data_IF_288514052998
#
_entry.id   IF_288514052998
#
_cell.length_a   1.000
_cell.length_b   1.000
_cell.length_c   1.000
_cell.angle_alpha   90.00
_cell.angle_beta   90.00
_cell.angle_gamma   90.00
#
_symmetry.space_group_name_H-M   'P 1'
#
loop_
_entity.id
_entity.type
_entity.pdbx_description
1 polymer ?
#
# COMPACT_ATOMS: atom_id res chain seq x y z
N UNK A 1 -20.05 -1.93 22.02
CA UNK A 1 -20.00 -1.44 20.71
C UNK A 1 -19.00 -2.49 19.45
N UNK A 2 -19.51 -3.33 18.81
CA UNK A 2 -18.86 -4.56 18.08
C UNK A 2 -17.70 -3.89 17.23
N UNK A 3 -16.80 -4.19 16.68
CA UNK A 3 -15.72 -4.06 15.48
C UNK A 3 -16.32 -3.79 14.39
N UNK A 4 -17.36 -4.42 14.42
CA UNK A 4 -18.22 -4.13 13.19
C UNK A 4 -18.84 -2.73 12.84
N UNK A 5 -19.48 -2.71 14.18
CA UNK A 5 -20.09 -1.31 13.79
C UNK A 5 -18.81 0.05 14.14
N UNK A 6 -18.28 -0.08 14.75
CA UNK A 6 -17.22 0.82 14.92
C UNK A 6 -16.51 0.99 13.00
N UNK A 7 -16.07 0.19 12.54
CA UNK A 7 -15.81 0.22 10.73
C UNK A 7 -16.85 0.32 10.38
N UNK A 8 -17.95 0.44 10.43
CA UNK A 8 -19.27 1.23 9.01
C UNK A 8 -19.25 2.33 9.79
N UNK A 9 -19.50 2.79 10.61
CA UNK A 9 -19.30 4.02 11.07
C UNK A 9 -18.12 4.98 10.82
N UNK A 10 -17.10 4.15 11.00
CA UNK A 10 -15.75 5.12 10.08
C UNK A 10 -16.08 5.04 9.23
N UNK A 11 -16.14 3.65 7.97
CA UNK A 11 -16.10 3.97 6.85
C UNK A 11 -16.72 4.93 6.35
N UNK A 12 -18.08 5.60 6.41
CA UNK A 12 -18.65 6.99 6.06
C UNK A 12 -17.75 8.41 6.62
N UNK A 13 -17.25 8.27 8.11
CA UNK A 13 -16.13 9.53 7.73
C UNK A 13 -14.88 9.17 7.34
N UNK A 14 -14.59 7.88 6.96
CA UNK A 14 -13.28 8.09 6.16
C UNK A 14 -13.31 8.46 4.62
N UNK A 15 -14.31 7.90 4.70
CA UNK A 15 -14.63 8.76 2.73
C UNK A 15 -14.57 9.58 2.50
N UNK A 16 -15.89 10.60 3.27
CA UNK A 16 -15.48 12.06 3.83
C UNK A 16 -14.58 12.81 3.49
N UNK A 17 -13.54 12.65 4.39
CA UNK A 17 -12.52 13.12 5.05
C UNK A 17 -11.33 12.71 3.70
N UNK A 18 -11.32 11.69 3.31
CA UNK A 18 -10.59 11.59 2.18
C UNK A 18 -10.69 12.15 0.70
N UNK A 19 -12.25 12.00 0.84
CA UNK A 19 -12.59 12.67 -0.37
C UNK A 19 -12.26 12.04 -2.00
N UNK A 20 -12.23 10.89 -2.05
CA UNK A 20 -11.45 10.17 -3.11
C UNK A 20 -11.47 8.89 -2.61
N UNK A 21 -11.85 8.19 -3.74
CA UNK A 21 -11.47 6.32 -3.51
C UNK A 21 -10.18 6.06 -3.22
N UNK A 22 -10.23 5.10 -2.13
CA UNK A 22 -8.56 4.91 -1.99
C UNK A 22 -8.55 3.14 -2.02
N UNK A 23 -7.74 2.79 -1.78
CA UNK A 23 -7.66 1.46 -1.72
C UNK A 23 -6.47 1.27 -0.85
N UNK A 24 -7.22 0.26 0.02
CA UNK A 24 -6.64 -0.47 1.26
C UNK A 24 -7.28 0.33 2.35
N UNK A 25 -6.74 0.24 3.14
CA UNK A 25 -6.89 -0.08 4.94
C UNK A 25 -6.59 1.41 5.47
N UNK A 26 -7.47 2.83 5.79
CA UNK A 26 -7.14 3.97 6.39
C UNK A 26 -7.84 3.92 7.41
N UNK A 27 -8.91 3.05 8.02
CA UNK A 27 -9.18 3.18 9.03
C UNK A 27 -7.89 2.86 10.66
N UNK A 28 -7.00 2.18 10.49
CA UNK A 28 -5.89 2.41 11.12
C UNK A 28 -4.99 3.99 11.69
N UNK A 29 -4.93 4.39 10.63
CA UNK A 29 -4.99 5.93 10.72
C UNK A 29 -5.84 6.81 11.25
N UNK A 30 -7.07 6.73 10.63
CA UNK A 30 -8.18 7.37 11.57
C UNK A 30 -8.46 7.40 13.20
N UNK A 31 -8.31 6.08 13.63
CA UNK A 31 -8.17 5.43 15.26
C UNK A 31 -6.77 6.03 15.89
N UNK A 32 -6.15 5.94 15.07
CA UNK A 32 -4.74 6.73 15.66
C UNK A 32 -4.55 8.09 16.01
N UNK A 33 -5.20 8.69 14.58
CA UNK A 33 -4.92 10.11 14.84
C UNK A 33 -6.33 10.53 16.01
N UNK A 34 -7.49 9.56 15.98
CA UNK A 34 -8.16 10.08 17.35
C UNK A 34 -7.83 10.18 18.54
N UNK A 35 -7.14 9.12 18.69
CA UNK A 35 -6.50 8.29 19.93
C UNK A 35 -5.24 9.31 20.52
N UNK A 36 -4.75 10.16 19.19
CA UNK A 36 -3.13 11.03 19.88
C UNK A 36 -3.61 12.55 19.79
N UNK A 37 -5.09 12.93 19.22
CA UNK A 37 -5.23 13.76 19.55
C UNK A 37 -6.08 14.60 20.91
N UNK A 38 -6.31 13.47 21.81
CA UNK A 38 -6.59 13.74 22.72
C UNK A 38 -5.63 14.11 24.32
N UNK A 39 -4.23 14.24 23.42
CA UNK A 39 -3.14 14.45 24.16
C UNK A 39 -2.74 15.40 23.75
N UNK A 40 -2.61 15.64 22.22
CA UNK A 40 -1.58 16.60 21.59
C UNK A 40 -2.08 17.25 20.40
N UNK A 41 -2.11 18.58 20.22
CA UNK A 41 -2.61 19.52 19.14
C UNK A 41 -1.51 18.74 17.83
N UNK A 42 -0.24 18.34 18.56
CA UNK A 42 1.36 17.96 17.09
C UNK A 42 1.41 17.04 17.53
N UNK A 43 1.76 16.20 16.17
CA UNK A 43 2.54 14.87 16.68
C UNK A 43 3.66 14.42 15.21
N UNK A 44 4.49 13.85 16.02
CA UNK A 44 5.76 13.51 14.63
C UNK A 44 5.67 12.17 13.97
N UNK A 45 5.56 11.95 12.54
CA UNK A 45 5.12 10.60 11.93
C UNK A 45 6.53 10.10 11.90
N UNK A 46 6.86 8.93 11.32
CA UNK A 46 7.54 8.16 10.68
C UNK A 46 7.32 8.02 9.00
N UNK A 47 6.53 8.44 8.70
CA UNK A 47 6.17 8.59 7.01
C UNK A 47 7.72 9.12 6.20
N UNK A 48 7.34 8.19 5.24
CA UNK A 48 8.78 8.73 4.33
C UNK A 48 9.93 7.78 5.00
N UNK A 49 10.62 6.95 5.94
CA UNK A 49 11.96 6.56 6.53
C UNK A 49 11.33 5.18 6.19
N UNK A 50 10.75 4.51 5.36
CA UNK A 50 11.11 3.14 4.78
C UNK A 50 11.18 3.73 3.58
N UNK A 51 10.49 4.29 2.87
CA UNK A 51 10.50 5.14 1.47
C UNK A 51 12.24 5.10 1.10
N UNK A 52 12.40 6.13 1.84
CA UNK A 52 14.22 7.14 1.69
C UNK A 52 15.10 5.86 1.97
N UNK A 53 14.69 5.17 2.72
CA UNK A 53 15.80 4.30 3.34
C UNK A 53 15.55 2.48 3.48
N UNK A 54 15.08 2.24 2.36
CA UNK A 54 14.72 0.81 2.17
C UNK A 54 13.86 0.14 2.59
N UNK A 55 12.83 0.85 3.88
CA UNK A 55 12.09 -0.36 5.00
C UNK A 55 11.25 -1.46 4.14
N UNK A 56 11.42 -1.60 2.67
CA UNK A 56 10.58 -2.83 2.06
C UNK A 56 11.55 -4.04 1.64
N UNK A 57 12.51 -4.43 2.02
CA UNK A 57 13.75 -5.56 1.29
C UNK A 57 13.10 -6.17 0.14
N UNK A 58 12.04 -6.53 0.91
CA UNK A 58 11.64 -8.03 -0.42
C UNK A 58 10.57 -7.12 -1.54
N UNK A 59 10.45 -5.84 -1.09
CA UNK A 59 10.06 -5.20 -2.44
C UNK A 59 10.64 -4.99 -3.81
N UNK A 60 12.02 -4.86 -3.07
CA UNK A 60 13.53 -4.10 -3.99
C UNK A 60 14.31 -5.39 -4.49
N UNK A 61 14.08 -6.84 -3.96
CA UNK A 61 15.57 -7.85 -3.81
C UNK A 61 14.83 -8.57 -5.94
N UNK A 62 13.29 -8.40 -6.06
CA UNK A 62 12.87 -8.30 -7.25
C UNK A 62 13.22 -7.35 -8.56
N UNK A 63 13.77 -6.48 -8.00
CA UNK A 63 13.97 -5.65 -9.21
C UNK A 63 15.75 -5.57 -9.31
N UNK A 64 15.99 -6.45 -8.83
CA UNK A 64 17.19 -6.96 -8.72
C UNK A 64 18.24 -7.15 -10.12
N UNK A 65 17.27 -8.71 -10.29
CA UNK A 65 18.02 -9.40 -11.61
C UNK A 65 16.56 -8.95 -12.81
N UNK A 66 17.16 -8.25 -13.91
CA UNK A 66 16.44 -7.85 -15.12
C UNK A 66 17.39 -8.31 -15.74
N UNK A 67 17.10 -8.55 -17.36
CA UNK A 67 17.90 -8.37 -18.71
C UNK A 67 17.85 -6.82 -19.02
N UNK A 68 17.12 -6.14 -19.26
CA UNK A 68 16.54 -4.65 -19.40
C UNK A 68 15.67 -3.80 -18.68
N UNK A 69 15.58 -2.77 -19.11
CA UNK A 69 14.44 -1.82 -18.46
C UNK A 69 13.45 -2.53 -18.21
N UNK A 70 12.74 -2.80 -19.60
CA UNK A 70 11.66 -3.41 -19.76
C UNK A 70 10.84 -4.47 -19.22
N UNK A 71 12.18 -5.56 -19.03
CA UNK A 71 12.35 -6.81 -18.05
C UNK A 71 11.93 -6.01 -16.62
N UNK A 72 12.64 -5.35 -16.22
CA UNK A 72 12.65 -4.66 -14.73
C UNK A 72 10.72 -4.31 -14.65
N UNK A 73 10.78 -3.20 -15.64
CA UNK A 73 8.98 -2.82 -15.65
C UNK A 73 7.97 -3.89 -15.65
N UNK A 74 8.26 -4.93 -16.32
CA UNK A 74 7.00 -5.80 -15.79
C UNK A 74 6.98 -6.64 -14.72
N UNK A 75 8.50 -6.79 -14.24
CA UNK A 75 8.37 -7.88 -13.26
C UNK A 75 8.12 -6.87 -11.77
N UNK A 76 8.64 -5.48 -11.77
CA UNK A 76 8.19 -4.58 -10.74
C UNK A 76 6.28 -4.12 -10.87
N UNK A 77 5.85 -3.63 -12.45
CA UNK A 77 4.73 -3.87 -12.26
C UNK A 77 3.79 -5.25 -11.64
N UNK A 78 3.90 -6.35 -12.20
CA UNK A 78 3.25 -7.19 -11.44
C UNK A 78 3.66 -7.33 -10.01
N UNK A 79 4.48 -7.25 -9.18
CA UNK A 79 4.41 -6.58 -8.13
C UNK A 79 3.32 -5.89 -7.36
N UNK A 80 3.01 -4.08 -7.81
CA UNK A 80 1.96 -3.58 -7.94
C UNK A 80 0.65 -3.57 -7.96
N UNK A 81 0.45 -4.49 -9.05
CA UNK A 81 -0.72 -4.94 -9.73
C UNK A 81 -1.13 -5.53 -8.67
N UNK A 82 -2.14 -5.25 -7.23
CA UNK A 82 -2.50 -6.54 -6.09
C UNK A 82 -3.86 -6.97 -5.96
N UNK A 83 -4.62 -6.29 -7.08
CA UNK A 83 -5.94 -6.08 -7.15
C UNK A 83 -6.88 -6.93 -8.15
N UNK A 84 -6.58 -6.66 -9.41
CA UNK A 84 -6.99 -7.32 -10.46
C UNK A 84 -5.39 -7.49 -11.46
N UNK A 85 -5.50 -8.37 -12.17
CA UNK A 85 -4.85 -8.73 -13.15
C UNK A 85 -5.64 -8.26 -14.85
N UNK A 86 -4.20 -8.26 -15.24
CA UNK A 86 -4.83 -7.41 -16.91
C UNK A 86 -5.96 -8.27 -17.32
N UNK A 87 -5.67 -9.63 -17.27
CA UNK A 87 -6.44 -10.35 -18.32
C UNK A 87 -7.55 -10.21 -17.64
N UNK A 88 -8.13 -10.12 -16.50
CA UNK A 88 -9.41 -10.08 -15.31
C UNK A 88 -10.26 -8.58 -15.88
N UNK A 89 -9.68 -7.50 -16.47
CA UNK A 89 -9.54 -5.98 -16.71
C UNK A 89 -11.16 -6.08 -17.63
N UNK A 90 -11.11 -6.95 -18.69
CA UNK A 90 -12.37 -6.37 -19.73
C UNK A 90 -13.57 -7.26 -18.98
N UNK A 91 -13.52 -8.25 -18.13
CA UNK A 91 -14.21 -9.04 -17.77
C UNK A 91 -15.14 -8.25 -16.35
N UNK A 92 -13.79 -7.72 -15.60
CA UNK A 92 -14.53 -6.54 -14.18
C UNK A 92 -15.19 -5.48 -14.78
N UNK A 93 -14.67 -4.84 -15.68
CA UNK A 93 -14.73 -3.33 -16.36
C UNK A 93 -15.70 -3.42 -17.04
N UNK A 94 -16.41 -4.39 -18.14
CA UNK A 94 -17.10 -4.77 -18.85
C UNK A 94 -18.17 -3.40 -19.40
N UNK A 95 -18.80 -2.74 -18.45
CA UNK A 95 -19.45 -2.06 -18.51
C UNK A 95 -18.97 -0.41 -19.02
N UNK A 96 -18.02 -0.20 -18.88
CA UNK A 96 -17.16 0.58 -19.16
C UNK A 96 -15.78 0.45 -20.39
N UNK A 97 -15.97 -1.19 -20.60
CA UNK A 97 -14.74 -1.77 -21.14
C UNK A 97 -14.37 -0.88 -22.53
N UNK A 98 -15.43 -0.57 -23.02
CA UNK A 98 -14.93 0.15 -24.56
C UNK A 98 -14.61 1.72 -24.57
N UNK A 99 -14.67 2.20 -23.37
CA UNK A 99 -14.50 3.84 -22.88
C UNK A 99 -13.07 3.65 -22.35
N UNK A 100 -12.39 2.48 -21.77
CA UNK A 100 -11.10 2.37 -20.82
C UNK A 100 -9.41 1.53 -21.65
N UNK A 101 -10.09 0.26 -22.22
CA UNK A 101 -9.85 -0.67 -23.57
C UNK A 101 -7.99 0.18 -23.78
N UNK A 102 -7.99 1.46 -24.39
CA UNK A 102 -7.24 1.83 -24.98
C UNK A 102 -6.21 2.07 -23.79
N UNK A 103 -5.74 2.01 -22.28
CA UNK A 103 -5.64 2.36 -21.25
C UNK A 103 -4.76 0.99 -20.86
N UNK A 104 -3.75 1.12 -20.78
CA UNK A 104 -2.49 0.04 -20.08
C UNK A 104 -2.36 0.66 -18.91
N UNK A 105 -2.36 0.11 -17.98
CA UNK A 105 -1.64 0.56 -16.60
C UNK A 105 -0.18 0.52 -16.57
N UNK A 106 0.29 -0.58 -17.16
CA UNK A 106 1.42 -0.49 -17.48
C UNK A 106 2.52 0.51 -18.00
N UNK A 107 1.27 1.35 -18.63
CA UNK A 107 1.95 2.62 -19.66
C UNK A 107 2.22 3.62 -18.68
N UNK A 108 0.78 3.85 -17.82
CA UNK A 108 0.90 4.80 -16.69
C UNK A 108 2.12 4.37 -15.36
N UNK A 109 2.85 3.27 -14.88
CA UNK A 109 3.38 2.85 -14.26
C UNK A 109 4.86 3.29 -14.88
N UNK A 110 5.14 2.61 -16.33
CA UNK A 110 5.98 3.23 -16.78
C UNK A 110 6.37 4.75 -17.15
N UNK A 111 5.55 5.54 -17.05
CA UNK A 111 5.50 7.24 -17.02
C UNK A 111 5.98 7.57 -16.18
N UNK A 112 5.84 7.11 -14.64
CA UNK A 112 6.74 7.93 -13.31
C UNK A 112 8.40 8.02 -13.78
N UNK A 113 8.88 7.00 -14.63
CA UNK A 113 9.98 6.55 -14.35
C UNK A 113 10.75 7.68 -16.36
N UNK A 114 10.23 8.41 -16.72
CA UNK A 114 10.14 8.99 -18.08
C UNK A 114 11.08 10.10 -17.63
N UNK A 115 11.86 10.72 -16.78
CA UNK A 115 12.93 11.58 -16.81
C UNK A 115 14.12 10.35 -16.29
N UNK A 116 14.12 9.56 -15.84
CA UNK A 116 14.93 8.40 -15.25
C UNK A 116 15.64 7.17 -16.00
N UNK A 117 15.24 6.45 -17.03
CA UNK A 117 15.27 5.86 -18.10
C UNK A 117 16.17 5.42 -18.72
N UNK A 118 17.27 6.54 -18.57
CA UNK A 118 18.90 6.18 -19.09
C UNK A 118 19.93 5.31 -18.34
N UNK A 119 20.27 4.23 -18.67
CA UNK A 119 21.51 3.51 -18.09
C UNK A 119 21.42 2.44 -17.11
N UNK A 120 20.68 1.64 -16.93
CA UNK A 120 20.72 0.95 -15.88
C UNK A 120 21.27 -0.31 -16.30
N UNK A 121 22.15 -0.46 -15.85
CA UNK A 121 23.42 -1.57 -16.17
C UNK A 121 23.93 -2.51 -14.63
N UNK A 122 23.59 -1.83 -13.38
CA UNK A 122 24.03 -2.39 -12.01
C UNK A 122 22.48 -2.71 -11.23
N UNK A 123 22.44 -4.09 -10.55
CA UNK A 123 21.66 -3.77 -9.67
C UNK A 123 21.23 -3.00 -9.14
N UNK A 124 22.31 -2.04 -8.54
CA UNK A 124 21.76 -1.10 -7.42
C UNK A 124 21.01 -0.05 -8.28
N UNK A 125 21.01 0.06 -9.18
CA UNK A 125 20.22 0.86 -10.41
C UNK A 125 18.49 0.97 -10.40
N UNK A 126 18.34 -0.41 -10.60
CA UNK A 126 17.00 -1.11 -10.38
C UNK A 126 16.31 -0.82 -8.98
N UNK A 127 16.86 -0.72 -7.59
CA UNK A 127 16.78 -0.68 -6.54
C UNK A 127 16.51 0.81 -6.51
N UNK A 128 17.48 1.92 -6.88
CA UNK A 128 17.60 3.07 -6.82
C UNK A 128 15.94 3.37 -7.15
N UNK A 129 15.82 3.06 -8.36
CA UNK A 129 14.55 3.26 -9.45
C UNK A 129 13.06 2.76 -8.51
N UNK A 130 12.92 1.64 -8.21
CA UNK A 130 11.87 0.96 -7.32
C UNK A 130 11.72 1.94 -5.70
N UNK A 131 13.19 2.93 -5.53
CA UNK A 131 13.28 3.33 -4.13
C UNK A 131 12.23 5.13 -4.50
N UNK A 132 12.70 5.35 -5.79
CA UNK A 132 11.89 6.57 -6.49
C UNK A 132 10.76 6.38 -6.83
N UNK A 133 10.22 5.59 -7.48
CA UNK A 133 9.06 5.14 -7.79
C UNK A 133 7.81 5.13 -6.26
N UNK A 134 8.74 4.49 -5.31
CA UNK A 134 7.60 4.46 -4.06
C UNK A 134 7.69 5.93 -3.61
N UNK A 135 9.28 6.58 -3.15
CA UNK A 135 8.96 7.99 -2.92
C UNK A 135 7.54 8.66 -3.90
N UNK A 136 7.88 8.94 -4.85
CA UNK A 136 6.97 9.71 -5.63
C UNK A 136 5.60 9.18 -5.91
N UNK A 137 5.08 7.67 -5.66
CA UNK A 137 3.76 7.15 -5.82
C UNK A 137 3.24 6.85 -4.61
N UNK A 138 3.74 5.82 -3.77
CA UNK A 138 3.59 5.42 -2.62
C UNK A 138 3.55 5.89 -1.37
N UNK A 139 4.52 6.56 -1.31
CA UNK A 139 4.75 7.84 0.02
C UNK A 139 3.79 8.64 -0.18
N UNK A 140 3.58 9.79 -1.57
CA UNK A 140 2.46 10.38 -1.46
C UNK A 140 0.81 9.65 -1.58
N UNK A 141 0.37 8.86 -1.53
CA UNK A 141 -0.46 8.04 -1.10
C UNK A 141 -0.92 7.99 0.38
N UNK A 142 0.46 7.61 1.07
CA UNK A 142 0.61 7.72 2.32
C UNK A 142 0.51 8.82 3.03
N UNK A 143 0.95 9.84 2.83
CA UNK A 143 0.75 11.33 3.38
C UNK A 143 -0.66 12.28 3.27
N UNK A 144 -0.68 11.73 1.84
CA UNK A 144 -2.76 12.09 2.22
C UNK A 144 -3.55 11.62 2.83
N UNK A 145 -3.17 10.39 2.85
CA UNK A 145 -4.29 9.58 4.00
C UNK A 145 -4.04 10.40 5.62
N UNK A 146 -2.72 10.05 5.71
CA UNK A 146 -2.13 10.91 7.02
C UNK A 146 -3.00 12.07 7.02
N UNK A 147 -2.49 13.46 6.65
CA UNK A 147 -2.82 14.36 6.61
C UNK A 147 -3.87 14.60 6.55
N UNK A 148 -5.12 13.89 5.72
CA UNK A 148 -6.42 14.23 5.81
C UNK A 148 -7.31 14.00 7.05
N UNK A 149 -6.51 12.59 7.65
CA UNK A 149 -7.61 12.02 8.61
C UNK A 149 -6.80 12.29 10.02
N UNK A 150 -5.78 13.12 10.18
CA UNK A 150 -5.03 13.38 11.35
C UNK A 150 -5.90 15.08 11.57
N UNK A 151 -5.98 15.43 10.54
CA UNK A 151 -6.91 16.71 10.03
C UNK A 151 -8.45 16.80 10.83
N UNK A 152 -8.96 15.03 10.22
CA UNK A 152 -10.10 15.06 11.02
C UNK A 152 -10.34 14.79 12.44
N UNK A 153 -9.10 15.00 12.85
CA UNK A 153 -9.16 14.74 14.68
C UNK A 153 -8.56 16.23 15.29
N UNK A 154 -8.36 17.24 13.94
CA UNK A 154 -7.56 18.74 14.68
C UNK A 154 -6.03 18.40 14.95
N UNK A 155 -5.42 17.08 14.43
CA UNK A 155 -4.03 16.99 14.70
C UNK A 155 -3.26 16.99 13.59
N UNK A 156 -2.14 18.14 13.86
CA UNK A 156 -1.48 18.35 13.02
C UNK A 156 -0.16 17.37 12.57
N UNK A 157 0.06 17.12 11.41
CA UNK A 157 0.82 15.64 11.79
C UNK A 157 2.34 15.77 11.32
N UNK A 158 3.12 16.58 11.94
CA UNK A 158 4.75 16.57 10.81
C UNK A 158 5.56 15.50 10.78
N UNK A 159 6.13 15.20 9.11
CA UNK A 159 7.11 13.93 9.13
C UNK A 159 8.76 14.83 8.83
N UNK A 160 9.36 14.25 9.68
CA UNK A 160 10.68 15.01 9.63
C UNK A 160 11.29 14.22 9.11
N UNK A 161 11.16 13.05 8.62
CA UNK A 161 12.14 12.25 7.55
C UNK A 161 12.46 12.72 5.96
N UNK A 162 10.75 13.68 5.72
CA UNK A 162 11.10 14.75 4.44
C UNK A 162 11.64 15.87 4.92
N UNK A 163 12.46 16.36 5.51
CA UNK A 163 12.98 17.22 5.31
C UNK A 163 13.78 17.30 4.17
N UNK A 164 14.04 18.40 3.60
CA UNK A 164 14.74 18.70 2.17
C UNK A 164 15.92 17.91 2.21
N UNK A 165 17.01 18.22 3.12
CA UNK A 165 18.09 18.24 2.78
C UNK A 165 18.54 16.79 3.44
N UNK A 166 17.63 16.41 4.54
CA UNK A 166 17.33 14.79 4.71
C UNK A 166 17.11 13.93 3.31
N UNK A 167 15.80 14.28 2.28
CA UNK A 167 15.76 13.25 1.28
C UNK A 167 16.77 13.75 0.43
N UNK A 168 17.46 14.38 0.06
CA UNK A 168 18.87 14.56 -0.69
C UNK A 168 19.77 13.96 -0.25
N UNK A 169 19.77 13.96 0.92
CA UNK A 169 21.27 13.34 1.22
C UNK A 169 20.86 11.87 0.85
N UNK A 170 19.73 10.96 1.60
CA UNK A 170 19.05 9.70 1.38
C UNK A 170 19.21 9.56 -0.26
N UNK A 171 18.90 10.05 -0.74
CA UNK A 171 19.14 10.14 -2.62
C UNK A 171 20.08 10.00 -2.74
N UNK A 172 21.13 10.64 -2.85
CA UNK A 172 22.34 10.32 -3.10
C UNK A 172 22.85 9.35 -2.31
N UNK A 173 22.63 8.62 -1.05
CA UNK A 173 23.06 7.18 -0.48
C UNK A 173 23.26 6.57 -1.30
N UNK A 174 24.03 5.29 -1.63
CA UNK A 174 24.43 4.22 -2.47
C UNK A 174 23.49 3.07 -1.64
N UNK A 175 22.55 2.23 -2.24
CA UNK A 175 21.63 1.30 -1.67
C UNK A 175 22.40 0.00 -1.16
N UNK A 176 23.64 -0.11 -1.01
CA UNK A 176 24.02 -1.08 0.11
C UNK A 176 24.53 -0.57 1.64
N UNK A 177 23.87 1.23 1.69
CA UNK A 177 24.02 1.50 2.86
C UNK A 177 22.67 1.76 3.32
N UNK A 178 21.49 1.20 2.75
CA UNK A 178 20.40 1.35 2.60
C UNK A 178 19.96 -0.16 3.11
N UNK A 179 20.35 -0.85 2.21
CA UNK A 179 19.69 -2.71 2.50
C UNK A 179 20.62 -3.37 2.47
N UNK A 180 20.64 -4.68 3.00
CA UNK A 180 21.62 -5.81 2.89
C UNK A 180 21.46 -6.54 1.89
N UNK A 181 22.20 -7.69 1.90
CA UNK A 181 22.01 -8.72 1.07
C UNK A 181 21.24 -8.39 -0.64
N UNK A 182 21.85 -7.39 -1.03
CA UNK A 182 21.44 -7.42 -2.68
C UNK A 182 21.59 -8.40 -3.29
N UNK A 183 22.06 -9.74 -3.16
CA UNK A 183 22.12 -10.62 -4.16
C UNK A 183 21.24 -11.93 -4.42
N UNK A 184 20.68 -11.53 -3.21
CA UNK A 184 19.53 -12.36 -2.94
C UNK A 184 18.20 -12.08 -3.57
N UNK A 185 17.58 -13.08 -4.37
CA UNK A 185 16.20 -12.68 -5.15
C UNK A 185 15.34 -13.34 -4.20
N UNK A 186 14.65 -12.64 -3.91
CA UNK A 186 13.66 -13.44 -2.37
C UNK A 186 11.63 -13.51 -3.66
N UNK A 187 11.69 -14.64 -4.13
CA UNK A 187 9.99 -14.42 -4.53
C UNK A 187 9.14 -14.19 -3.95
N UNK A 188 8.50 -13.25 -3.22
CA UNK A 188 7.58 -13.21 -1.87
C UNK A 188 6.23 -12.73 -2.58
N UNK A 189 4.88 -13.66 -2.86
CA UNK A 189 3.82 -12.82 -2.89
C UNK A 189 3.24 -12.04 -1.83
N UNK A 190 3.19 -11.13 -1.58
CA UNK A 190 1.81 -10.83 -0.26
C UNK A 190 0.75 -10.98 -0.72
N UNK A 191 -0.01 -11.59 -1.98
CA UNK A 191 -1.10 -11.85 -1.99
C UNK A 191 -1.65 -13.71 -1.29
N UNK A 192 -0.44 -13.93 -1.09
CA UNK A 192 -0.54 -15.50 -0.99
C UNK A 192 -1.05 -15.70 0.55
N UNK A 193 -1.99 -17.02 0.89
CA UNK A 193 -2.53 -17.01 2.06
C UNK A 193 -1.21 -17.57 3.23
N UNK A 194 -1.73 -16.90 4.64
CA UNK A 194 -0.63 -17.23 5.52
C UNK A 194 -0.33 -15.80 6.12
N UNK A 195 0.81 -16.01 7.44
CA UNK A 195 1.32 -14.95 8.04
C UNK A 195 2.27 -14.63 7.39
N UNK A 196 2.39 -13.26 7.04
CA UNK A 196 3.21 -12.29 6.58
C UNK A 196 4.73 -12.38 7.06
N UNK A 197 4.60 -12.49 8.21
CA UNK A 197 5.81 -12.74 9.50
C UNK A 197 6.60 -13.60 9.54
N UNK A 198 6.43 -14.91 9.55
CA UNK A 198 6.94 -15.92 9.23
C UNK A 198 7.77 -16.08 8.09
N UNK A 199 7.39 -15.48 6.97
CA UNK A 199 8.05 -15.57 5.66
C UNK A 199 8.94 -14.17 4.93
N UNK A 200 8.76 -13.20 6.13
CA UNK A 200 9.49 -12.40 5.85
C UNK A 200 10.34 -11.78 7.13
N UNK A 201 10.24 -12.44 8.24
CA UNK A 201 11.37 -12.09 9.23
C UNK A 201 12.35 -11.74 9.04
N UNK A 202 13.27 -12.84 8.47
CA UNK A 202 14.70 -12.84 8.56
C UNK A 202 15.10 -11.23 7.55
N UNK A 203 14.16 -11.04 6.00
CA UNK A 203 14.62 -10.47 5.05
C UNK A 203 14.26 -8.77 6.41
N UNK A 204 13.49 -8.56 6.76
CA UNK A 204 12.66 -7.11 7.37
C UNK A 204 14.22 -6.62 8.14
N UNK A 205 14.91 -7.55 8.07
CA UNK A 205 16.36 -6.71 9.20
C UNK A 205 17.29 -6.28 8.03
N UNK A 206 16.99 -6.28 6.55
CA UNK A 206 18.12 -6.13 5.59
C UNK A 206 17.81 -4.88 5.35
N UNK A 207 16.66 -3.93 5.75
CA UNK A 207 16.37 -2.56 5.53
C UNK A 207 16.54 -1.71 6.49
N UNK A 208 16.75 -0.25 6.11
CA UNK A 208 16.92 0.95 6.72
C UNK A 208 18.65 1.10 7.51
N UNK A 209 19.25 0.13 6.97
CA UNK A 209 20.65 -0.27 7.98
C UNK A 209 21.22 1.45 8.54
N UNK A 210 21.34 1.57 7.92
CA UNK A 210 21.88 3.09 8.05
C UNK A 210 21.41 4.13 9.57
N UNK A 211 19.82 4.14 8.99
CA UNK A 211 19.08 4.59 10.24
C UNK A 211 19.19 3.56 11.48
N UNK A 212 19.36 2.34 11.16
CA UNK A 212 19.64 1.42 12.55
C UNK A 212 20.68 1.74 12.98
N UNK A 213 22.24 1.91 12.26
CA UNK A 213 23.36 1.51 13.22
C UNK A 213 23.77 2.98 13.67
N UNK A 214 22.75 4.38 13.23
CA UNK A 214 22.54 5.74 13.34
C UNK A 214 22.16 5.59 14.99
N UNK A 215 20.32 4.99 14.86
CA UNK A 215 20.15 5.02 16.45
C UNK A 215 20.40 4.20 17.46
N UNK A 216 20.77 3.04 17.12
CA UNK A 216 21.96 2.16 18.02
C UNK A 216 22.91 2.80 18.73
N UNK A 217 23.43 4.11 18.39
CA UNK A 217 24.01 4.94 19.59
C UNK A 217 22.88 6.00 20.11
N UNK A 218 21.54 5.99 20.20
CA UNK A 218 20.86 7.11 20.82
C UNK A 218 19.52 6.05 21.77
N UNK A 219 19.42 5.31 21.58
CA UNK A 219 18.36 4.42 21.56
C UNK A 219 18.78 2.57 22.04
N UNK A 220 18.15 1.93 23.03
CA UNK A 220 18.64 0.68 23.36
C UNK A 220 18.42 -0.43 21.91
N UNK A 221 20.26 -1.25 21.75
CA UNK A 221 20.06 -1.80 20.60
C UNK A 221 19.03 -2.52 20.05
N UNK A 222 18.38 -3.36 21.24
CA UNK A 222 17.38 -4.32 20.55
C UNK A 222 15.83 -3.50 20.23
N UNK A 223 15.96 -1.96 20.26
CA UNK A 223 14.89 -1.24 19.43
C UNK A 223 15.30 -0.79 18.79
N UNK A 224 16.69 -0.19 18.04
CA UNK A 224 17.14 0.08 16.79
C UNK A 224 17.27 -0.84 16.03
N UNK A 225 17.12 -2.40 16.06
CA UNK A 225 17.50 -3.74 15.31
C UNK A 225 15.80 -4.92 15.45
N UNK A 226 14.63 -3.89 16.31
CA UNK A 226 13.36 -4.44 16.25
C UNK A 226 13.19 -4.44 14.89
N UNK A 227 11.99 -5.74 14.26
CA UNK A 227 11.68 -6.43 13.26
C UNK A 227 10.73 -4.81 13.01
N UNK A 228 10.38 -4.82 11.15
CA UNK A 228 9.63 -3.90 10.84
C UNK A 228 8.54 -4.63 10.99
N UNK A 229 7.16 -3.97 11.45
CA UNK A 229 5.88 -4.54 11.64
C UNK A 229 4.81 -3.34 10.29
N UNK A 230 4.67 -3.84 9.91
CA UNK A 230 3.47 -2.98 8.73
C UNK A 230 2.22 -2.31 9.91
N UNK A 231 2.47 -1.09 9.50
CA UNK A 231 1.13 -0.28 10.02
C UNK A 231 -0.19 -0.84 9.03
N UNK A 232 -0.84 -1.86 10.05
CA UNK A 232 -2.22 -2.47 9.01
C UNK A 232 -3.03 -3.15 10.40
N UNK A 233 -4.39 -3.53 10.36
CA UNK A 233 -5.51 -4.12 10.88
C UNK A 233 -4.64 -4.97 11.29
N UNK A 234 -5.33 -6.32 11.78
CA UNK A 234 -5.47 -7.93 11.88
C UNK A 234 -5.72 -8.45 10.48
N UNK A 235 -5.10 -8.87 10.22
CA UNK A 235 -5.25 -9.35 8.48
C UNK A 235 -6.34 -10.57 8.60
N UNK A 236 -5.91 -11.15 9.43
CA UNK A 236 -6.92 -12.67 9.55
C UNK A 236 -8.24 -12.63 10.00
N UNK A 237 -8.26 -11.62 10.79
CA UNK A 237 -9.81 -11.83 11.29
C UNK A 237 -10.91 -10.93 10.54
N UNK A 238 -10.56 -10.06 9.70
CA UNK A 238 -11.15 -9.05 9.03
C UNK A 238 -11.94 -10.22 7.94
N UNK A 239 -13.00 -9.64 7.84
CA UNK A 239 -13.99 -10.63 6.65
C UNK A 239 -14.39 -12.10 7.51
N UNK A 240 -14.74 -12.43 8.26
CA UNK A 240 -14.85 -13.53 9.38
C UNK A 240 -16.18 -13.09 10.12
N UNK A 241 -17.19 -13.84 9.85
CA UNK A 241 -17.96 -14.15 10.92
C UNK A 241 -19.48 -12.89 10.47
N UNK A 242 -19.70 -11.63 11.49
CA UNK A 242 -20.74 -10.94 11.12
C UNK A 242 -20.23 -9.98 10.20
N UNK A 243 -18.95 -9.55 10.03
CA UNK A 243 -18.05 -8.38 8.85
C UNK A 243 -18.66 -9.68 7.56
N UNK A 244 -18.50 -10.78 7.22
CA UNK A 244 -18.87 -10.78 6.15
C UNK A 244 -20.39 -10.90 5.48
N UNK A 245 -21.31 -10.92 6.13
CA UNK A 245 -22.62 -10.65 6.51
C UNK A 245 -22.76 -9.07 5.83
N UNK A 246 -22.07 -8.51 5.93
CA UNK A 246 -22.16 -6.84 5.79
C UNK A 246 -21.64 -6.61 4.75
N UNK A 247 -20.46 -7.12 3.97
CA UNK A 247 -19.63 -7.34 2.61
C UNK A 247 -20.96 -7.72 1.80
N UNK A 248 -21.37 -8.35 1.76
CA UNK A 248 -22.61 -9.66 1.36
C UNK A 248 -23.26 -8.58 0.94
N UNK A 249 -24.46 -7.61 1.70
CA UNK A 249 -25.99 -6.98 1.73
C UNK A 249 -24.85 -5.87 1.23
N UNK A 250 -23.83 -5.07 1.54
CA UNK A 250 -23.40 -4.26 0.83
C UNK A 250 -23.05 -4.35 -0.82
N UNK A 251 -21.88 -5.34 -0.56
CA UNK A 251 -21.48 -5.49 -2.31
C UNK A 251 -22.24 -6.27 -3.21
N UNK A 252 -22.67 -7.20 -2.83
CA UNK A 252 -23.58 -7.98 -3.51
C UNK A 252 -25.43 -7.40 -3.54
N UNK A 253 -25.82 -6.28 -3.59
CA UNK A 253 -26.71 -5.19 -3.87
C UNK A 253 -26.78 -5.08 -5.20
N UNK A 254 -27.73 -5.39 -5.69
CA UNK A 254 -28.00 -5.15 -7.49
C UNK A 254 -27.98 -3.93 -7.88
N UNK A 255 -28.56 -3.01 -6.80
CA UNK A 255 -28.26 -1.37 -6.51
C UNK A 255 -26.78 -0.91 -6.55
N UNK A 256 -26.25 -1.73 -6.00
CA UNK A 256 -24.83 -0.79 -5.33
C UNK A 256 -24.49 0.17 -6.98
N UNK A 257 -23.48 1.38 -6.50
CA UNK A 257 -23.53 2.15 -7.71
C UNK A 257 -22.28 1.85 -7.97
N UNK A 258 -21.32 1.01 -7.87
CA UNK A 258 -20.00 -0.12 -7.86
C UNK A 258 -20.44 -0.38 -9.50
N UNK A 259 -21.80 -0.99 -10.06
CA UNK A 259 -22.21 -1.64 -10.62
C UNK A 259 -22.43 -0.91 -11.89
N UNK A 260 -22.58 0.26 -12.30
CA UNK A 260 -22.40 1.34 -13.32
C UNK A 260 -21.32 1.20 -13.76
N UNK A 261 -19.92 0.74 -13.18
CA UNK A 261 -18.62 0.77 -13.90
C UNK A 261 -17.60 -0.33 -14.12
N UNK A 262 -18.83 -1.51 -13.09
CA UNK A 262 -17.85 -2.79 -12.72
C UNK A 262 -19.25 -3.63 -12.97
N UNK A 263 -18.69 -4.96 -13.75
CA UNK A 263 -19.57 -6.24 -13.99
C UNK A 263 -20.36 -6.76 -13.09
N UNK A 264 -21.14 -6.62 -12.17
CA UNK A 264 -22.17 -7.34 -11.07
C UNK A 264 -21.17 -9.04 -10.81
N UNK A 265 -21.56 -9.65 -11.97
CA UNK A 265 -21.30 -11.07 -11.73
C UNK A 265 -19.52 -11.27 -11.37
N UNK A 266 -18.94 -10.76 -12.14
CA UNK A 266 -17.36 -11.09 -11.70
C UNK A 266 -16.66 -10.50 -10.92
N UNK A 267 -17.60 -9.23 -9.97
CA UNK A 267 -17.05 -8.93 -8.80
C UNK A 267 -17.56 -9.64 -7.40
N UNK A 268 -18.68 -10.41 -8.08
CA UNK A 268 -19.64 -11.03 -6.64
C UNK A 268 -18.21 -12.53 -6.53
N UNK A 269 -17.89 -12.95 -7.86
CA UNK A 269 -17.08 -14.08 -8.02
C UNK A 269 -15.59 -13.64 -7.03
N UNK A 270 -15.52 -12.68 -7.89
CA UNK A 270 -13.92 -12.01 -7.12
C UNK A 270 -14.23 -12.28 -5.21
N UNK A 271 -15.43 -12.15 -4.96
CA UNK A 271 -15.74 -11.52 -3.57
C UNK A 271 -15.62 -13.03 -2.63
N UNK A 272 -16.49 -13.77 -3.24
CA UNK A 272 -16.66 -14.98 -2.92
C UNK A 272 -15.18 -16.00 -2.84
N UNK A 273 -14.55 -15.87 -3.79
CA UNK A 273 -13.54 -15.98 -3.67
C UNK A 273 -12.30 -16.04 -2.00
N UNK A 274 -12.39 -14.81 -1.75
CA UNK A 274 -11.89 -14.61 -0.41
C UNK A 274 -12.91 -14.50 0.82
N UNK A 275 -14.44 -14.75 0.28
CA UNK A 275 -15.29 -15.10 1.94
C UNK A 275 -14.74 -16.84 1.75
N UNK A 276 -14.55 -17.31 1.14
CA UNK A 276 -14.59 -18.88 1.41
C UNK A 276 -12.79 -19.01 0.92
N UNK A 277 -12.09 -18.26 1.68
CA UNK A 277 -10.74 -18.67 1.48
C UNK A 277 -9.63 -19.60 0.37
N UNK A 278 -10.61 -19.39 -0.78
CA UNK A 278 -9.85 -19.75 -1.97
C UNK A 278 -8.77 -18.66 -2.52
N UNK A 279 -8.84 -17.41 -2.04
CA UNK A 279 -7.77 -16.22 -2.73
C UNK A 279 -7.83 -15.30 -1.39
N UNK A 280 -6.63 -14.68 -0.94
CA UNK A 280 -7.07 -13.64 -0.22
C UNK A 280 -6.81 -12.29 -1.73
N UNK A 281 -8.14 -11.52 -1.47
CA UNK A 281 -8.88 -10.53 -2.18
C UNK A 281 -8.71 -9.26 -0.98
N UNK A 282 -8.47 -9.64 0.12
CA UNK A 282 -8.89 -8.22 0.80
C UNK A 282 -8.75 -6.68 0.12
N UNK A 283 -7.79 -6.73 -0.19
CA UNK A 283 -7.33 -5.63 -0.46
C UNK A 283 -8.28 -5.13 -1.79
N UNK A 284 -8.73 -5.74 -2.58
CA UNK A 284 -9.99 -5.35 -3.59
C UNK A 284 -11.19 -5.42 -2.45
N UNK A 285 -11.82 -6.30 -1.54
CA UNK A 285 -12.72 -5.89 -0.93
C UNK A 285 -12.72 -4.59 -0.47
N UNK A 286 -12.04 -4.14 0.13
CA UNK A 286 -11.62 -2.75 1.02
C UNK A 286 -11.79 -1.78 -0.09
N UNK A 287 -11.37 -1.77 -1.49
CA UNK A 287 -11.68 -0.67 -1.92
C UNK A 287 -12.30 -0.57 -2.95
N UNK A 288 -13.49 -1.66 -2.93
CA UNK A 288 -14.94 -1.94 -3.09
C UNK A 288 -15.80 -1.39 -2.14
N UNK A 289 -15.73 -1.44 -1.11
CA UNK A 289 -16.28 -0.57 -0.14
C UNK A 289 -16.13 0.81 0.32
N UNK A 290 -15.21 0.95 -0.11
CA UNK A 290 -14.37 2.56 -0.51
C UNK A 290 -15.06 3.30 -1.55
N UNK A 291 -15.28 2.29 -2.76
CA UNK A 291 -15.59 3.46 -3.60
C UNK A 291 -17.07 3.17 -3.78
N UNK A 292 -17.70 2.28 -3.20
CA UNK A 292 -19.10 2.32 -3.46
C UNK A 292 -19.84 2.95 -2.34
N UNK A 293 -19.44 3.57 -0.97
CA UNK A 293 -19.05 4.16 -0.51
C UNK A 293 -18.97 5.98 -0.65
N UNK A 294 -18.01 6.31 -1.56
CA UNK A 294 -17.47 7.26 -1.94
C UNK A 294 -19.03 7.61 -3.14
N UNK A 295 -19.38 6.68 -4.20
CA UNK A 295 -20.24 6.76 -4.79
C UNK A 295 -21.46 7.09 -4.14
N UNK A 296 -21.83 6.44 -3.42
CA UNK A 296 -22.87 7.12 -2.49
C UNK A 296 -23.11 7.84 -1.80
N UNK A 297 -21.70 8.53 -1.50
CA UNK A 297 -21.69 9.86 -0.99
C UNK A 297 -21.26 11.53 -1.92
N UNK A 298 -20.94 11.08 -3.12
CA UNK A 298 -20.43 12.57 -3.68
C UNK A 298 -20.76 12.19 -5.26
N UNK A 299 -21.96 11.02 -5.63
CA UNK A 299 -22.66 10.85 -6.84
C UNK A 299 -23.98 10.53 -6.80
#
# INVERSE_FOLDING_TARGET
>A
MTALLNMIFSLLKLVWHLDEPRVGQSYPNFYAAKLASKFNKVCLSGAGGDELFGGYPWRYYRAVVNNDFDDYIKKYFGFWQRMLTNESLPRVMAPVWDQVNHIDPIDIFRGVFKAHSDKLSRPEDYINHSLYFEAKTFLNGLLVVEDKLSMAHSLETRVPFLDNDLVDFAMRLPAKAKLGNLTEVVRLNENEPGGKADRYFEKTKDGKLILRKMMARYIPEQVAMREKQGFSAPDASWFKGESIDYVRRRLHNPKARIYDVLNRKAVCELIEDHLEGRQNRRLLIWSLLNLEQWCEEFL
#
